data_IF_357339995731
#
_entry.id   IF_357339995731
#
_cell.length_a   1.000
_cell.length_b   1.000
_cell.length_c   1.000
_cell.angle_alpha   90.00
_cell.angle_beta   90.00
_cell.angle_gamma   90.00
#
_symmetry.space_group_name_H-M   'P 1'
#
loop_
_entity.id
_entity.type
_entity.pdbx_description
1 polymer ?
#
# COMPACT_ATOMS: atom_id res chain seq x y z
N UNK A 1 6.82 -5.49 17.96
CA UNK A 1 8.40 -6.10 17.42
C UNK A 1 8.30 -5.89 16.07
N UNK A 2 9.37 -5.76 15.24
CA UNK A 2 9.01 -5.57 13.79
C UNK A 2 8.64 -7.14 13.08
N UNK A 3 8.39 -6.85 12.13
CA UNK A 3 7.53 -8.05 10.98
C UNK A 3 8.70 -9.17 10.44
N UNK A 4 8.83 -10.44 10.93
CA UNK A 4 9.68 -11.20 10.90
C UNK A 4 11.70 -10.78 11.63
N UNK A 5 11.08 -10.63 13.01
CA UNK A 5 12.03 -10.28 13.93
C UNK A 5 13.32 -9.39 13.09
N UNK A 6 14.87 -9.92 13.22
CA UNK A 6 16.07 -9.30 12.58
C UNK A 6 16.07 -9.03 11.42
N UNK A 7 15.03 -9.64 10.47
CA UNK A 7 14.96 -9.28 8.67
C UNK A 7 14.12 -8.06 8.89
N UNK A 8 13.11 -8.04 9.47
CA UNK A 8 12.26 -7.03 10.07
C UNK A 8 12.64 -5.84 10.14
N UNK A 9 13.67 -5.92 11.28
CA UNK A 9 14.49 -5.04 11.97
C UNK A 9 15.17 -3.81 10.95
N UNK A 10 15.77 -5.27 10.71
CA UNK A 10 17.02 -4.34 8.92
C UNK A 10 15.84 -3.49 7.57
N UNK A 11 15.29 -4.07 7.95
CA UNK A 11 14.27 -3.75 6.41
C UNK A 11 13.60 -2.68 7.24
N UNK A 12 12.98 -1.93 7.99
CA UNK A 12 12.31 -1.12 8.55
C UNK A 12 13.37 -0.17 9.30
N UNK A 13 14.79 -0.31 9.63
CA UNK A 13 15.85 0.71 9.55
C UNK A 13 16.59 1.37 8.15
N UNK A 14 16.58 0.48 7.02
CA UNK A 14 16.65 0.97 5.80
C UNK A 14 16.23 1.72 5.09
N UNK A 15 14.45 1.43 5.42
CA UNK A 15 13.91 2.77 5.05
C UNK A 15 13.38 3.96 6.05
N UNK A 16 13.31 3.80 6.72
CA UNK A 16 13.94 4.98 8.00
C UNK A 16 15.19 5.89 7.46
N UNK A 17 15.90 5.41 7.09
CA UNK A 17 17.83 5.59 6.87
C UNK A 17 17.29 6.26 5.52
N UNK A 18 16.33 5.54 4.30
CA UNK A 18 16.11 6.21 3.26
C UNK A 18 15.18 7.83 3.10
N UNK A 19 14.03 7.03 4.15
CA UNK A 19 12.99 8.39 3.90
C UNK A 19 13.95 9.63 4.77
N UNK A 20 14.58 9.40 5.86
CA UNK A 20 15.14 10.92 6.60
C UNK A 20 16.40 11.12 5.64
N UNK A 21 16.86 10.74 4.19
CA UNK A 21 17.81 11.39 3.27
C UNK A 21 17.43 12.76 3.08
N UNK A 22 15.51 12.79 2.51
CA UNK A 22 15.19 14.22 2.00
C UNK A 22 14.03 14.63 3.01
N UNK A 23 14.64 14.37 4.21
CA UNK A 23 13.62 14.78 5.84
C UNK A 23 14.46 15.18 6.82
N UNK A 24 13.37 15.22 8.21
CA UNK A 24 13.92 15.46 9.37
C UNK A 24 14.77 14.44 10.40
N UNK A 25 16.03 14.60 10.47
CA UNK A 25 16.56 13.98 11.88
C UNK A 25 16.03 14.88 12.92
N UNK A 26 15.48 14.15 13.82
CA UNK A 26 15.61 14.50 15.47
C UNK A 26 16.03 13.45 16.46
N UNK A 27 17.17 13.93 16.40
CA UNK A 27 17.64 13.24 17.24
C UNK A 27 17.70 12.99 18.78
N UNK A 28 16.76 14.41 19.19
CA UNK A 28 16.14 14.40 20.92
C UNK A 28 15.10 13.09 20.72
N UNK A 29 14.47 13.22 19.81
CA UNK A 29 13.28 12.40 20.04
C UNK A 29 13.53 10.91 19.03
N UNK A 30 14.55 10.71 18.69
CA UNK A 30 15.28 9.49 18.37
C UNK A 30 14.04 9.15 16.64
N UNK A 31 13.79 9.87 15.80
CA UNK A 31 12.71 10.00 14.89
C UNK A 31 13.34 10.41 13.68
N UNK A 32 13.33 9.94 12.36
CA UNK A 32 13.40 10.51 11.80
C UNK A 32 12.14 10.01 10.46
N UNK A 33 12.32 11.24 9.73
CA UNK A 33 10.45 11.43 9.01
C UNK A 33 11.24 12.09 7.84
N UNK A 34 10.46 11.27 6.97
CA UNK A 34 10.92 12.27 5.05
C UNK A 34 10.22 10.63 4.28
N UNK A 35 10.30 10.80 2.61
CA UNK A 35 9.52 10.12 2.17
C UNK A 35 10.85 9.91 0.46
N UNK A 36 11.18 8.79 0.75
CA UNK A 36 12.15 8.95 -0.59
C UNK A 36 11.22 7.88 -1.74
N UNK A 37 11.39 8.32 -2.85
CA UNK A 37 10.87 7.98 -4.04
C UNK A 37 11.39 7.70 -5.32
N UNK A 38 11.52 6.24 -5.49
CA UNK A 38 12.13 5.32 -6.75
C UNK A 38 11.55 5.41 -8.03
N UNK A 39 11.77 5.93 -8.64
CA UNK A 39 11.38 5.52 -9.84
C UNK A 39 12.35 4.72 -11.14
N UNK A 40 11.89 3.99 -11.57
CA UNK A 40 13.43 3.23 -12.55
C UNK A 40 12.36 3.12 -14.47
N UNK A 41 13.07 3.95 -15.13
CA UNK A 41 12.52 3.66 -16.60
C UNK A 41 12.79 2.27 -17.26
N UNK A 42 11.99 1.30 -17.23
CA UNK A 42 12.28 0.04 -17.56
C UNK A 42 13.10 0.00 -18.91
N UNK A 43 12.79 0.87 -20.11
CA UNK A 43 12.93 0.82 -21.66
C UNK A 43 14.46 1.01 -21.57
N UNK A 44 15.44 1.80 -20.47
CA UNK A 44 16.15 2.32 -20.41
C UNK A 44 17.11 0.66 -20.44
N UNK A 45 16.17 -0.44 -19.73
CA UNK A 45 16.83 -1.83 -19.60
C UNK A 45 16.86 -3.34 -20.90
N UNK A 46 15.02 -2.95 -21.40
CA UNK A 46 14.81 -4.02 -21.94
C UNK A 46 13.30 -3.60 -22.43
N UNK A 47 13.10 -4.13 -23.20
CA UNK A 47 12.11 -3.46 -24.45
C UNK A 47 10.38 -3.69 -23.39
N UNK A 48 9.87 -3.03 -23.35
CA UNK A 48 8.92 -2.41 -22.11
C UNK A 48 7.74 -3.63 -22.30
N UNK A 49 7.27 -3.95 -23.65
CA UNK A 49 6.51 -5.07 -23.69
C UNK A 49 6.64 -6.49 -23.21
N UNK A 50 8.19 -6.92 -23.71
CA UNK A 50 8.26 -8.06 -23.36
C UNK A 50 8.56 -7.93 -22.03
N UNK A 51 9.36 -7.35 -21.40
CA UNK A 51 9.27 -7.08 -19.47
C UNK A 51 7.97 -7.47 -19.03
N UNK A 52 6.65 -6.78 -19.08
CA UNK A 52 5.58 -6.77 -18.57
C UNK A 52 4.99 -8.10 -19.11
N UNK A 53 4.86 -8.63 -20.29
CA UNK A 53 4.85 -10.43 -20.98
C UNK A 53 5.77 -10.99 -19.59
N UNK A 54 6.89 -11.14 -18.80
CA UNK A 54 7.43 -12.17 -18.33
C UNK A 54 7.37 -11.26 -16.64
N UNK A 55 6.65 -10.71 -16.58
CA UNK A 55 6.67 -10.27 -15.30
C UNK A 55 5.29 -11.26 -14.94
N UNK A 56 3.99 -10.88 -15.81
CA UNK A 56 2.68 -11.16 -15.52
C UNK A 56 3.02 -12.64 -16.05
N UNK A 57 3.53 -13.58 -16.99
CA UNK A 57 4.05 -14.61 -16.77
C UNK A 57 4.59 -15.22 -15.29
N UNK A 58 5.27 -14.90 -14.38
CA UNK A 58 5.72 -15.10 -13.23
C UNK A 58 4.67 -15.09 -12.39
N UNK A 59 4.09 -13.75 -12.35
CA UNK A 59 3.20 -13.88 -11.03
C UNK A 59 1.72 -14.96 -11.72
N UNK A 60 1.36 -15.14 -12.75
CA UNK A 60 0.49 -16.35 -12.89
C UNK A 60 1.02 -17.66 -12.66
N UNK A 61 2.62 -17.78 -12.79
CA UNK A 61 2.96 -19.09 -12.69
C UNK A 61 2.76 -19.10 -10.72
N UNK A 62 2.95 -18.14 -10.12
CA UNK A 62 3.05 -18.02 -8.67
C UNK A 62 1.18 -18.51 -8.58
N UNK A 63 0.27 -17.63 -9.16
CA UNK A 63 -1.01 -18.19 -8.70
C UNK A 63 -1.51 -19.14 -9.18
N UNK A 64 -0.38 -19.98 -10.22
CA UNK A 64 -0.85 -21.70 -10.53
C UNK A 64 -0.40 -22.77 -9.38
N UNK A 65 0.50 -22.35 -7.94
CA UNK A 65 0.43 -23.13 -7.10
C UNK A 65 -0.58 -23.70 -6.84
N UNK A 66 -0.98 -24.96 -6.08
CA UNK A 66 -2.18 -25.50 -5.44
C UNK A 66 -2.08 -24.80 -3.97
N UNK A 67 -2.73 -24.11 -3.71
CA UNK A 67 -2.66 -23.32 -2.01
C UNK A 67 -2.73 -24.55 -0.82
N UNK A 68 -2.30 -23.95 -0.06
CA UNK A 68 -2.32 -24.79 1.36
C UNK A 68 -3.34 -24.86 1.67
N UNK A 69 -3.62 -25.89 2.81
CA UNK A 69 -4.75 -26.42 3.38
C UNK A 69 -5.20 -24.98 3.91
N UNK A 70 -6.61 -24.90 4.10
CA UNK A 70 -6.99 -23.70 4.56
C UNK A 70 -7.33 -22.38 3.71
N UNK A 71 -6.48 -22.39 2.90
CA UNK A 71 -6.64 -21.27 1.16
C UNK A 71 -7.53 -21.81 0.31
N UNK A 72 -8.10 -20.92 -0.35
CA UNK A 72 -8.89 -21.38 -1.64
C UNK A 72 -7.66 -20.99 -2.59
N UNK A 73 -6.65 -19.91 -2.75
CA UNK A 73 -6.34 -19.92 -3.76
C UNK A 73 -4.88 -19.06 -3.27
N UNK A 74 -3.42 -19.16 -4.22
CA UNK A 74 -2.27 -18.05 -4.03
C UNK A 74 -3.01 -16.76 -4.34
N UNK A 75 -3.00 -15.44 -4.09
CA UNK A 75 -2.53 -13.95 -4.26
C UNK A 75 -1.08 -13.97 -4.73
N UNK A 76 -1.11 -12.87 -5.18
CA UNK A 76 -0.18 -12.06 -5.81
C UNK A 76 -0.40 -10.67 -5.22
N UNK A 77 0.51 -9.88 -5.24
CA UNK A 77 0.49 -8.35 -4.05
C UNK A 77 0.43 -7.14 -5.36
N UNK A 78 -1.04 -7.06 -5.12
CA UNK A 78 -2.25 -6.08 -5.51
C UNK A 78 -3.23 -6.74 -5.87
N UNK A 79 -3.69 -8.32 -6.14
CA UNK A 79 -4.98 -8.89 -6.28
C UNK A 79 -5.81 -8.36 -5.37
N UNK A 80 -5.78 -8.25 -3.66
CA UNK A 80 -6.58 -8.13 -2.69
C UNK A 80 -7.21 -6.70 -2.49
N UNK A 81 -5.68 -6.00 -3.20
CA UNK A 81 -6.45 -4.64 -3.33
C UNK A 81 -7.08 -3.96 -4.66
N UNK A 82 -7.02 -5.24 -5.59
CA UNK A 82 -7.50 -4.26 -6.78
C UNK A 82 -9.22 -5.38 -6.54
N UNK A 83 -9.49 -6.31 -6.00
CA UNK A 83 -10.79 -6.82 -5.50
C UNK A 83 -11.51 -5.54 -4.51
N UNK A 84 -10.92 -5.51 -3.52
CA UNK A 84 -11.66 -4.42 -2.62
C UNK A 84 -11.67 -2.99 -3.29
N UNK A 85 -10.91 -2.68 -4.57
CA UNK A 85 -11.58 -1.34 -5.32
C UNK A 85 -12.45 -1.61 -6.18
N UNK A 86 -12.60 -3.13 -7.04
CA UNK A 86 -13.49 -3.08 -7.62
C UNK A 86 -15.04 -2.96 -6.81
N UNK A 87 -15.20 -3.81 -5.75
CA UNK A 87 -16.35 -4.00 -4.49
C UNK A 87 -16.55 -2.20 -4.11
N UNK A 88 -16.14 -1.88 -3.64
CA UNK A 88 -15.96 -0.21 -2.80
C UNK A 88 -16.30 0.45 -4.35
N UNK A 89 -16.06 0.47 -5.11
CA UNK A 89 -16.64 1.31 -6.28
C UNK A 89 -17.89 1.43 -7.07
N UNK A 90 -18.35 -0.24 -6.35
CA UNK A 90 -19.63 -0.66 -6.64
C UNK A 90 -20.74 -0.84 -5.65
N UNK A 91 -20.22 -0.82 -4.58
CA UNK A 91 -21.05 -0.68 -3.54
C UNK A 91 -20.54 0.42 -2.38
N UNK A 92 -19.81 1.22 -2.09
CA UNK A 92 -19.74 2.05 -1.66
C UNK A 92 -18.63 1.04 -0.59
N UNK A 93 -18.23 3.19 0.17
CA UNK A 93 -17.16 2.41 1.52
C UNK A 93 -18.16 2.19 2.71
N UNK A 94 -17.70 1.41 3.17
CA UNK A 94 -18.74 1.06 4.67
C UNK A 94 -17.82 2.01 5.70
N UNK A 95 -18.02 2.89 6.10
CA UNK A 95 -17.68 3.79 6.95
C UNK A 95 -17.96 3.46 8.63
N UNK A 96 -17.20 3.32 9.68
CA UNK A 96 -17.81 2.58 10.93
C UNK A 96 -18.06 4.13 11.46
N UNK A 97 -19.31 4.25 12.44
CA UNK A 97 -20.43 5.35 12.76
C UNK A 97 -19.61 5.91 13.25
N UNK A 98 -18.51 5.99 14.23
CA UNK A 98 -18.10 6.67 15.35
C UNK A 98 -16.96 7.73 14.06
N UNK A 99 -16.17 6.91 13.06
CA UNK A 99 -16.07 7.83 12.00
C UNK A 99 -16.30 8.82 11.21
N UNK A 100 -17.37 8.35 10.87
CA UNK A 100 -18.67 9.29 10.40
C UNK A 100 -18.83 10.38 10.87
N UNK A 101 -19.38 10.02 12.60
CA UNK A 101 -19.98 10.98 13.72
C UNK A 101 -18.88 12.10 13.57
N UNK A 102 -17.38 11.94 13.37
CA UNK A 102 -16.55 12.63 13.42
C UNK A 102 -16.35 13.59 12.21
N UNK A 103 -16.56 13.11 10.92
CA UNK A 103 -16.71 13.89 9.61
C UNK A 103 -17.86 14.81 9.84
N UNK A 104 -18.60 14.28 10.70
CA UNK A 104 -20.35 15.13 10.78
C UNK A 104 -19.88 16.55 11.06
N UNK A 105 -19.43 16.47 12.62
CA UNK A 105 -18.82 16.83 13.51
C UNK A 105 -17.96 18.44 12.63
N UNK A 106 -16.93 17.80 11.56
CA UNK A 106 -16.02 18.43 11.45
C UNK A 106 -16.98 19.42 10.00
N UNK A 107 -17.82 18.99 9.47
CA UNK A 107 -18.52 19.86 8.18
C UNK A 107 -19.02 20.76 9.05
N UNK A 108 -19.73 20.37 10.56
CA UNK A 108 -20.71 21.20 10.77
C UNK A 108 -19.78 22.14 11.56
N UNK A 109 -18.88 22.20 11.59
CA UNK A 109 -17.44 23.04 12.36
C UNK A 109 -17.22 23.78 11.21
N UNK A 110 -17.02 23.33 10.08
CA UNK A 110 -16.49 24.29 8.41
C UNK A 110 -17.32 24.70 7.63
N UNK A 111 -18.83 24.36 8.07
CA UNK A 111 -20.20 24.96 7.27
C UNK A 111 -19.52 24.21 6.04
N UNK A 112 -19.84 23.02 5.86
CA UNK A 112 -19.58 22.38 4.41
C UNK A 112 -20.75 21.11 4.63
N UNK A 113 -21.81 21.15 3.77
CA UNK A 113 -22.28 19.65 3.04
C UNK A 113 -21.61 18.55 3.28
N UNK A 114 -22.46 17.49 3.84
CA UNK A 114 -22.01 16.12 3.84
C UNK A 114 -22.81 15.32 2.14
N UNK A 115 -23.72 16.13 1.55
CA UNK A 115 -24.50 15.04 0.82
C UNK A 115 -24.77 16.55 0.07
N UNK A 116 -24.47 15.89 -1.99
CA UNK A 116 -24.93 16.53 -3.07
C UNK A 116 -26.36 16.37 -2.88
N UNK A 117 -26.88 17.22 -3.11
CA UNK A 117 -28.14 16.80 -3.86
C UNK A 117 -28.37 16.64 -5.11
#
# INVERSE_FOLDING_TARGET
MPFGAHKGYALSLFFSLMGGLAGEFNAELTSMAGLFMQVYDVAAFTPLEGYQSNVRAVLDAMKSIPPAPGFDEVLVPGDFEHRSRQQRLAEGIEVPAETFARIEAWAKKLNVSLTEE
#
